data_IF_092738067962
#
_entry.id   IF_092738067962
#
_cell.length_a   1.000
_cell.length_b   1.000
_cell.length_c   1.000
_cell.angle_alpha   90.00
_cell.angle_beta   90.00
_cell.angle_gamma   90.00
#
_symmetry.space_group_name_H-M   'P 1'
#
loop_
_entity.id
_entity.type
_entity.pdbx_description
1 polymer ?
#
# COMPACT_ATOMS: atom_id res chain seq x y z
N UNK A 1 -8.07 -0.19 10.09
CA UNK A 1 -7.53 1.34 10.27
C UNK A 1 -8.32 2.08 9.69
N UNK A 2 -8.30 3.21 9.61
CA UNK A 2 -9.13 4.19 8.87
C UNK A 2 -8.10 4.51 7.29
N UNK A 3 -8.09 4.00 6.26
CA UNK A 3 -7.51 3.78 5.34
C UNK A 3 -7.87 5.03 4.24
N UNK A 4 -6.98 6.12 3.78
CA UNK A 4 -7.39 7.30 2.91
C UNK A 4 -6.38 6.88 1.59
N UNK A 5 -6.71 7.35 0.45
CA UNK A 5 -6.34 7.57 -1.06
C UNK A 5 -6.05 8.88 -1.72
N UNK A 6 -5.05 8.60 -1.97
CA UNK A 6 -3.86 9.56 -2.09
C UNK A 6 -3.85 9.38 -4.19
N UNK A 7 -4.40 10.67 -4.67
CA UNK A 7 -4.35 10.92 -6.05
C UNK A 7 -3.83 9.67 -6.95
N UNK A 8 -2.43 10.03 -6.14
CA UNK A 8 -1.59 9.47 -6.96
C UNK A 8 -1.64 8.36 -7.32
N UNK A 9 -2.23 6.97 -5.49
CA UNK A 9 -2.36 5.82 -6.13
C UNK A 9 -3.71 5.51 -6.93
N UNK A 10 -4.82 6.05 -7.22
CA UNK A 10 -5.92 5.58 -7.89
C UNK A 10 -5.32 5.96 -9.25
N UNK A 11 -4.30 6.87 -9.61
CA UNK A 11 -3.78 7.04 -11.15
C UNK A 11 -2.89 5.85 -11.13
N UNK A 12 -2.14 5.14 -10.41
CA UNK A 12 -0.71 4.55 -10.29
C UNK A 12 -2.11 2.99 -10.58
N UNK A 13 -3.05 2.45 -10.24
CA UNK A 13 -3.59 1.35 -10.57
C UNK A 13 -4.49 1.57 -11.90
N UNK A 14 -4.43 2.92 -12.99
CA UNK A 14 -5.00 2.50 -13.91
C UNK A 14 -4.25 1.94 -14.80
N UNK A 15 -2.96 2.06 -14.60
CA UNK A 15 -2.07 1.26 -15.75
C UNK A 15 -2.54 0.17 -15.73
N UNK A 16 -3.02 -0.68 -14.97
CA UNK A 16 -3.54 -2.01 -14.43
C UNK A 16 -4.51 -2.76 -14.50
N UNK A 17 -5.13 -3.30 -15.76
CA UNK A 17 -6.12 -4.43 -15.82
C UNK A 17 -6.60 -5.82 -15.44
N UNK A 18 -5.67 -5.89 -15.31
CA UNK A 18 -5.34 -7.85 -14.37
C UNK A 18 -6.18 -7.76 -13.73
N UNK A 19 -7.64 -8.34 -13.49
CA UNK A 19 -8.47 -8.65 -12.54
C UNK A 19 -8.26 -9.20 -11.36
N UNK A 20 -7.35 -10.41 -11.34
CA UNK A 20 -6.38 -11.29 -10.17
C UNK A 20 -5.88 -10.33 -9.93
N UNK A 21 -5.07 -9.55 -10.80
CA UNK A 21 -3.62 -8.91 -9.73
C UNK A 21 -4.51 -7.26 -9.18
N UNK A 22 -6.03 -6.73 -9.54
CA UNK A 22 -6.72 -5.67 -8.65
C UNK A 22 -7.24 -6.58 -7.57
N UNK A 23 -8.08 -7.72 -7.69
CA UNK A 23 -8.67 -8.54 -6.52
C UNK A 23 -7.89 -8.47 -5.44
N UNK A 24 -6.24 -8.89 -5.79
CA UNK A 24 -5.33 -8.59 -4.62
C UNK A 24 -5.03 -7.38 -4.13
N UNK A 25 -5.17 -6.25 -4.77
CA UNK A 25 -5.41 -5.12 -4.09
C UNK A 25 -6.61 -4.94 -3.23
N UNK A 26 -7.56 -5.31 -3.39
CA UNK A 26 -9.00 -4.44 -2.84
C UNK A 26 -8.66 -5.68 -1.36
N UNK A 27 -8.38 -6.82 -1.36
CA UNK A 27 -8.16 -7.30 0.15
C UNK A 27 -7.10 -6.83 0.56
N UNK A 28 -6.29 -6.55 0.27
CA UNK A 28 -4.73 -5.21 0.85
C UNK A 28 -5.89 -4.18 1.54
N UNK A 29 -6.59 -3.94 0.85
CA UNK A 29 -7.64 -2.71 1.01
C UNK A 29 -8.00 -2.91 2.84
N UNK A 30 -8.71 -4.13 2.24
CA UNK A 30 -9.71 -5.04 3.24
C UNK A 30 -8.95 -5.44 3.97
N UNK A 31 -8.17 -5.94 4.07
CA UNK A 31 -6.75 -6.43 5.24
C UNK A 31 -6.53 -4.86 6.00
N UNK A 32 -6.54 -3.94 5.16
CA UNK A 32 -6.15 -2.73 6.04
C UNK A 32 -7.43 -2.37 7.01
N UNK A 33 -8.26 -2.11 6.22
CA UNK A 33 -9.61 -1.62 7.01
C UNK A 33 -9.38 -2.44 8.20
N UNK A 34 -9.78 -3.48 8.12
CA UNK A 34 -9.93 -4.54 9.26
C UNK A 34 -8.99 -4.47 10.23
N UNK A 35 -7.84 -4.26 10.05
CA UNK A 35 -6.59 -4.36 10.75
C UNK A 35 -6.69 -3.12 12.43
N UNK A 36 -6.30 -3.79 13.44
CA UNK A 36 -6.32 -2.78 14.26
C UNK A 36 -5.09 -1.87 14.86
N UNK A 37 -4.20 -2.83 14.21
CA UNK A 37 -2.61 -2.36 14.38
C UNK A 37 -1.98 -2.54 13.18
N UNK A 38 -0.82 -2.03 12.74
CA UNK A 38 -0.11 -2.17 11.77
C UNK A 38 0.88 -4.09 11.88
N UNK A 39 0.60 -4.50 12.86
CA UNK A 39 1.26 -5.43 13.16
C UNK A 39 0.26 -6.91 12.41
N UNK A 40 -1.27 -6.07 12.24
CA UNK A 40 -2.38 -7.08 11.64
C UNK A 40 -2.18 -7.05 10.23
N UNK A 41 -1.71 -6.68 9.79
CA UNK A 41 -1.24 -6.48 8.45
C UNK A 41 -0.78 -7.10 7.67
N UNK A 42 -1.18 -8.40 6.41
CA UNK A 42 -0.47 -9.02 6.19
C UNK A 42 0.84 -8.39 5.43
N UNK A 43 1.89 -9.16 5.02
CA UNK A 43 3.15 -8.45 4.00
C UNK A 43 3.60 -6.98 4.06
N UNK A 44 3.35 -6.73 5.11
CA UNK A 44 3.40 -5.41 5.38
C UNK A 44 4.88 -5.74 5.79
N UNK A 45 5.69 -4.51 5.61
CA UNK A 45 7.54 -3.82 5.87
C UNK A 45 7.42 -2.20 5.77
N UNK A 46 7.80 -1.75 6.95
CA UNK A 46 8.75 -0.75 7.13
C UNK A 46 10.06 -0.29 6.38
N UNK A 47 9.53 1.19 5.18
CA UNK A 47 10.95 1.14 4.59
C UNK A 47 11.83 2.00 5.72
N UNK A 48 13.23 1.39 5.19
CA UNK A 48 14.32 1.70 6.19
C UNK A 48 14.31 3.10 5.66
N UNK A 49 15.20 4.20 6.95
CA UNK A 49 15.76 5.15 6.66
C UNK A 49 14.18 6.69 6.75
N UNK A 50 13.02 6.01 7.18
CA UNK A 50 11.74 6.48 6.95
C UNK A 50 10.79 6.57 8.23
N UNK A 51 10.13 7.06 8.93
CA UNK A 51 9.43 6.92 10.25
C UNK A 51 8.46 5.91 10.09
N UNK A 52 7.39 6.83 9.05
CA UNK A 52 5.92 6.61 8.92
C UNK A 52 5.43 6.05 7.51
N UNK A 53 6.55 5.34 6.33
CA UNK A 53 6.23 4.92 5.62
C UNK A 53 6.75 3.15 5.49
N UNK A 54 5.73 2.68 4.82
CA UNK A 54 5.62 1.44 4.64
C UNK A 54 5.11 1.09 3.18
N UNK A 55 5.39 -0.76 2.76
CA UNK A 55 4.49 -1.20 1.85
C UNK A 55 4.18 -2.56 1.78
N UNK A 56 3.67 -2.51 1.11
CA UNK A 56 3.04 -4.30 1.37
C UNK A 56 3.41 -5.21 -0.16
N UNK A 57 3.60 -6.01 0.27
CA UNK A 57 3.99 -6.75 -0.49
C UNK A 57 2.79 -7.93 -1.35
N UNK A 58 2.57 -7.64 -2.93
CA UNK A 58 1.38 -8.27 -3.37
C UNK A 58 1.81 -8.96 -4.28
N UNK A 59 2.87 -10.06 -4.82
CA UNK A 59 3.29 -10.87 -5.91
C UNK A 59 4.43 -9.80 -6.43
N UNK A 60 4.68 -9.30 -7.28
CA UNK A 60 5.87 -9.10 -7.73
C UNK A 60 5.70 -7.34 -7.82
N UNK A 61 4.66 -7.03 -7.31
CA UNK A 61 3.74 -5.82 -6.78
C UNK A 61 3.89 -5.25 -5.36
N UNK A 62 3.64 -3.76 -4.80
CA UNK A 62 3.87 -3.32 -4.14
C UNK A 62 3.10 -2.16 -3.85
N UNK A 63 2.09 -2.28 -2.60
CA UNK A 63 1.47 -0.94 -2.59
C UNK A 63 2.75 -0.03 -1.16
N UNK A 64 2.73 0.82 -1.51
CA UNK A 64 3.64 2.11 -0.72
C UNK A 64 2.26 2.91 0.05
N UNK A 65 2.46 3.07 1.20
CA UNK A 65 1.68 4.00 1.98
C UNK A 65 1.93 4.88 3.27
N UNK A 66 1.68 5.78 3.69
CA UNK A 66 2.18 6.61 5.13
C UNK A 66 1.34 6.47 5.97
N UNK A 67 1.83 6.25 7.37
CA UNK A 67 1.19 6.06 8.59
C UNK A 67 0.86 7.59 8.80
N UNK A 68 0.11 7.87 8.72
CA UNK A 68 -0.75 9.80 9.35
C UNK A 68 -0.74 9.76 10.66
N UNK A 69 -1.62 9.42 10.67
CA UNK A 69 -2.10 9.16 12.55
C UNK A 69 -1.89 8.14 13.27
N UNK A 70 -1.84 7.55 14.22
CA UNK A 70 -1.69 5.97 14.88
C UNK A 70 -2.86 5.16 14.33
N UNK A 71 -4.01 5.27 14.13
CA UNK A 71 -4.93 4.13 13.13
C UNK A 71 -5.40 4.93 11.62
N UNK A 72 -4.78 5.70 11.14
CA UNK A 72 -5.02 6.20 9.55
C UNK A 72 -3.81 5.88 8.75
N UNK A 73 -4.56 5.56 7.69
CA UNK A 73 -3.22 5.31 7.15
C UNK A 73 -3.79 5.54 5.40
N UNK A 74 -2.37 6.41 4.82
CA UNK A 74 -2.76 6.73 3.28
C UNK A 74 -1.94 6.25 2.18
N UNK A 75 -2.80 5.58 1.35
CA UNK A 75 -1.89 4.42 0.42
C UNK A 75 -1.63 6.11 -1.05
N UNK A 76 -0.47 5.62 -1.23
CA UNK A 76 0.34 6.62 -2.21
C UNK A 76 0.27 6.02 -3.52
N UNK A 77 0.76 5.13 -3.48
CA UNK A 77 1.27 4.31 -4.52
C UNK A 77 1.27 2.65 -5.11
N UNK A 78 0.68 2.05 -6.05
CA UNK A 78 0.87 0.94 -6.72
C UNK A 78 1.41 0.44 -8.00
N UNK A 79 2.76 -0.18 -7.86
CA UNK A 79 3.59 -0.28 -8.34
C UNK A 79 4.39 -1.50 -8.37
N UNK A 80 5.73 -1.40 -9.53
CA UNK A 80 6.18 -3.00 -9.39
C UNK A 80 7.46 -3.15 -8.32
N UNK A 81 7.72 -3.88 -8.09
CA UNK A 81 8.97 -3.71 -6.90
C UNK A 81 10.21 -3.42 -7.31
N UNK A 82 10.12 -3.09 -8.49
CA UNK A 82 11.55 -2.62 -9.47
C UNK A 82 11.55 -1.09 -9.24
N UNK A 83 10.40 -1.00 -9.12
CA UNK A 83 10.14 1.20 -8.75
C UNK A 83 9.97 1.14 -8.00
N UNK A 84 9.15 0.16 -6.50
CA UNK A 84 9.36 1.15 -5.76
C UNK A 84 10.24 2.43 -4.94
N UNK A 85 11.14 1.58 -4.75
CA UNK A 85 12.20 3.23 -3.94
C UNK A 85 12.79 3.58 -4.80
N UNK A 86 12.56 3.77 -6.15
CA UNK A 86 12.80 5.13 -7.02
C UNK A 86 11.43 5.77 -7.39
N UNK A 87 10.27 5.50 -6.73
CA UNK A 87 9.34 6.33 -6.76
C UNK A 87 8.53 6.68 -5.66
N UNK A 88 8.45 5.80 -4.52
CA UNK A 88 8.14 5.81 -3.19
C UNK A 88 8.92 6.03 -2.12
N UNK A 89 9.10 7.05 -1.42
CA UNK A 89 8.08 8.00 -0.63
C UNK A 89 7.98 9.17 -1.50
#
# INVERSE_FOLDING_TARGET
MDVRFDKSFLKSLEKYNDINLLNKVDKAISNCESAESLKDIPNLKKLSGFKNYYRIKIGSYRIGFELIQKRQIRFIIFTHRKDIYKKFP
#
